data_IF_734543218250
#
_entry.id   IF_734543218250
#
_cell.length_a   1.000
_cell.length_b   1.000
_cell.length_c   1.000
_cell.angle_alpha   90.00
_cell.angle_beta   90.00
_cell.angle_gamma   90.00
#
_symmetry.space_group_name_H-M   'P 1'
#
loop_
_entity.id
_entity.type
_entity.pdbx_description
1 polymer ?
#
# COMPACT_ATOMS: atom_id res chain seq x y z
N UNK A 1 -10.29 -15.74 5.88
CA UNK A 1 -10.28 -16.65 6.32
C UNK A 1 -9.75 -18.16 5.41
N UNK A 2 -9.30 -18.78 5.97
CA UNK A 2 -8.83 -20.14 4.81
C UNK A 2 -9.99 -20.70 5.00
N UNK A 3 -10.77 -20.93 3.71
CA UNK A 3 -11.98 -22.00 3.03
C UNK A 3 -11.49 -22.90 3.17
N UNK A 4 -10.17 -23.54 2.74
CA UNK A 4 -9.95 -24.75 2.57
C UNK A 4 -9.27 -25.81 3.78
N UNK A 5 -10.31 -26.46 3.63
CA UNK A 5 -9.99 -27.55 5.38
C UNK A 5 -8.53 -28.05 5.35
N UNK A 6 -8.34 -28.82 4.14
CA UNK A 6 -7.17 -29.78 3.84
C UNK A 6 -5.60 -28.69 4.25
N UNK A 7 -5.68 -27.26 3.91
CA UNK A 7 -4.63 -26.13 4.06
C UNK A 7 -4.53 -26.18 5.71
N UNK A 8 -5.77 -25.85 6.35
CA UNK A 8 -5.73 -25.58 7.84
C UNK A 8 -4.99 -26.74 8.01
N UNK A 9 -5.93 -27.77 7.73
CA UNK A 9 -5.01 -28.93 8.82
C UNK A 9 -3.34 -29.41 8.42
N UNK A 10 -3.22 -28.43 7.84
CA UNK A 10 -1.58 -28.39 7.13
C UNK A 10 -1.18 -27.32 7.59
N UNK A 11 -1.68 -25.80 8.07
CA UNK A 11 -0.98 -25.41 8.66
C UNK A 11 -1.14 -25.72 9.93
N UNK A 12 -1.37 -26.22 10.79
CA UNK A 12 -1.82 -26.70 12.14
C UNK A 12 -0.51 -27.97 12.21
N UNK A 13 0.02 -28.72 10.78
CA UNK A 13 0.82 -30.03 11.50
C UNK A 13 2.23 -28.72 10.81
N UNK A 14 2.24 -28.12 9.98
CA UNK A 14 3.81 -27.72 9.47
C UNK A 14 4.19 -26.47 9.73
N UNK A 15 2.70 -25.63 10.48
CA UNK A 15 3.02 -24.36 11.07
C UNK A 15 3.00 -23.60 8.97
N UNK A 16 2.83 -22.09 9.32
CA UNK A 16 2.75 -20.78 8.50
C UNK A 16 2.83 -19.77 8.83
N UNK A 17 2.49 -18.78 7.51
CA UNK A 17 2.82 -17.06 8.10
C UNK A 17 1.89 -16.88 8.01
N UNK A 18 1.05 -15.99 9.05
CA UNK A 18 -0.31 -14.81 8.69
C UNK A 18 -0.02 -13.63 9.19
N UNK A 19 -0.38 -12.50 7.78
CA UNK A 19 -0.48 -11.60 8.29
C UNK A 19 -2.14 -10.74 8.44
N UNK A 20 -1.44 -10.03 10.17
CA UNK A 20 -3.03 -9.06 10.61
C UNK A 20 -2.40 -7.93 9.84
N UNK A 21 -3.24 -7.34 9.25
CA UNK A 21 -3.49 -5.63 8.74
C UNK A 21 -4.59 -5.30 9.59
N UNK A 22 -4.17 -4.20 10.30
CA UNK A 22 -5.19 -2.92 11.12
C UNK A 22 -5.10 -1.73 10.40
N UNK A 23 -5.75 -1.71 9.78
CA UNK A 23 -6.16 0.24 8.98
C UNK A 23 -6.45 1.17 9.23
N UNK A 24 -6.08 1.96 9.44
CA UNK A 24 -6.62 3.37 10.19
C UNK A 24 -6.92 4.25 9.13
N UNK A 25 -7.80 4.24 8.39
CA UNK A 25 -8.45 5.32 7.29
C UNK A 25 -9.17 6.65 8.46
N UNK A 26 -9.00 7.51 8.39
CA UNK A 26 -9.39 8.14 9.21
C UNK A 26 -9.60 9.82 8.89
N UNK A 27 -11.09 10.30 8.89
CA UNK A 27 -10.99 11.47 8.59
C UNK A 27 -11.33 12.14 9.65
N UNK A 28 -10.24 13.21 10.32
CA UNK A 28 -10.66 13.66 11.42
C UNK A 28 -11.37 14.84 11.84
N UNK A 29 -12.14 15.01 10.49
CA UNK A 29 -13.21 16.42 10.41
C UNK A 29 -14.43 16.08 11.14
N UNK A 30 -14.21 14.60 10.96
CA UNK A 30 -15.36 13.72 11.45
C UNK A 30 -15.51 13.47 13.04
N UNK A 31 -16.95 13.04 13.90
CA UNK A 31 -16.52 13.08 15.02
C UNK A 31 -15.91 11.42 15.31
N UNK A 32 -14.36 11.53 16.33
CA UNK A 32 -13.35 10.67 16.28
C UNK A 32 -14.13 9.35 16.69
N UNK A 33 -15.08 9.10 16.74
CA UNK A 33 -15.77 7.79 17.14
C UNK A 33 -16.41 6.75 16.07
N UNK A 34 -16.13 7.63 14.58
CA UNK A 34 -16.15 7.13 13.33
C UNK A 34 -14.98 6.50 13.02
N UNK A 35 -13.64 6.78 13.32
CA UNK A 35 -12.40 6.37 12.89
C UNK A 35 -12.03 4.93 13.68
N UNK A 36 -12.87 3.72 12.90
CA UNK A 36 -12.50 2.52 13.05
C UNK A 36 -11.53 1.53 12.37
N UNK A 37 -10.83 0.84 13.03
CA UNK A 37 -10.01 -0.01 12.55
C UNK A 37 -10.31 -1.24 11.38
N UNK A 38 -9.85 -1.26 10.49
CA UNK A 38 -10.34 -2.09 9.46
C UNK A 38 -9.49 -3.25 9.25
N UNK A 39 -10.09 -4.54 9.82
CA UNK A 39 -9.10 -6.17 10.17
C UNK A 39 -9.49 -6.75 8.83
N UNK A 40 -7.55 -6.73 8.38
CA UNK A 40 -7.67 -7.90 7.01
C UNK A 40 -6.50 -9.00 7.60
N UNK A 41 -7.31 -10.42 7.15
CA UNK A 41 -5.97 -11.16 7.34
C UNK A 41 -5.76 -11.99 5.95
N UNK A 42 -4.36 -12.06 5.63
CA UNK A 42 -3.27 -12.50 4.48
C UNK A 42 -2.33 -13.78 5.10
N UNK A 43 -2.74 -14.96 4.45
CA UNK A 43 -1.38 -15.68 4.68
C UNK A 43 -0.79 -15.14 3.60
N UNK A 44 0.93 -15.33 4.38
CA UNK A 44 1.88 -14.30 3.66
C UNK A 44 2.77 -16.00 3.17
N UNK A 45 2.96 -16.96 3.58
CA UNK A 45 3.49 -18.10 2.86
C UNK A 45 2.82 -18.77 1.84
N UNK A 46 4.05 -19.51 0.86
CA UNK A 46 3.17 -19.90 -0.44
C UNK A 46 2.08 -21.47 0.34
N UNK A 47 1.25 -21.13 -0.50
CA UNK A 47 -0.21 -22.65 -0.34
C UNK A 47 0.60 -23.69 -0.25
N UNK A 48 0.19 -24.72 0.46
CA UNK A 48 1.07 -26.19 0.47
C UNK A 48 0.53 -27.02 -1.04
N UNK A 49 -1.03 -26.38 -1.77
CA UNK A 49 -1.17 -26.57 -2.73
C UNK A 49 -0.13 -26.59 -4.17
N UNK A 50 0.37 -25.42 -4.39
CA UNK A 50 1.32 -25.28 -5.12
C UNK A 50 2.86 -25.59 -4.99
N UNK A 51 2.69 -26.79 -4.04
CA UNK A 51 4.49 -27.85 -4.00
C UNK A 51 5.00 -26.75 -3.40
N UNK A 52 5.51 -26.09 -2.38
CA UNK A 52 6.19 -24.90 -1.75
C UNK A 52 7.86 -25.95 -1.64
N UNK A 53 8.82 -24.72 -1.98
CA UNK A 53 10.26 -25.52 -1.68
C UNK A 53 10.69 -25.75 -0.09
N UNK A 54 9.46 -25.77 0.52
CA UNK A 54 9.62 -25.40 2.34
C UNK A 54 8.27 -25.48 2.90
N UNK A 55 7.90 -26.97 3.20
CA UNK A 55 6.23 -27.07 3.92
C UNK A 55 6.55 -26.25 5.47
N UNK A 56 5.39 -24.98 5.24
CA UNK A 56 5.33 -24.50 6.82
C UNK A 56 6.16 -23.25 7.05
N UNK A 57 6.20 -23.62 7.73
CA UNK A 57 7.07 -22.50 8.93
C UNK A 57 7.59 -23.33 9.91
N UNK A 58 9.02 -23.48 10.11
CA UNK A 58 9.53 -23.90 11.44
C UNK A 58 11.31 -23.15 11.77
N UNK A 59 11.25 -23.33 12.71
CA UNK A 59 12.40 -23.11 13.88
C UNK A 59 13.42 -23.71 14.54
N UNK A 60 14.62 -23.60 14.35
CA UNK A 60 15.32 -24.43 15.38
C UNK A 60 15.80 -23.94 16.29
N UNK A 61 16.08 -24.40 17.53
CA UNK A 61 17.04 -24.00 18.79
C UNK A 61 17.09 -24.58 19.34
N UNK A 62 18.60 -24.40 20.65
CA UNK A 62 19.34 -25.23 20.85
C UNK A 62 19.57 -24.70 22.32
N UNK A 63 19.13 -25.83 23.79
CA UNK A 63 19.60 -25.62 24.65
C UNK A 63 20.68 -26.25 24.88
N UNK A 64 21.47 -25.57 25.58
CA UNK A 64 22.92 -25.89 25.96
C UNK A 64 23.15 -26.07 26.97
N UNK A 65 23.76 -27.31 27.47
CA UNK A 65 23.85 -27.42 29.10
C UNK A 65 25.23 -27.99 29.11
N UNK A 66 25.64 -28.14 30.55
CA UNK A 66 27.05 -29.03 30.66
C UNK A 66 26.90 -29.78 32.01
N UNK A 67 27.62 -30.92 31.62
CA UNK A 67 27.59 -32.01 33.02
C UNK A 67 29.30 -32.96 32.66
N UNK A 68 29.87 -32.43 33.93
CA UNK A 68 31.21 -33.07 33.83
C UNK A 68 32.40 -33.04 33.28
N UNK A 69 32.29 -31.23 33.25
CA UNK A 69 33.10 -30.62 32.04
C UNK A 69 33.21 -30.60 30.84
N UNK A 70 31.78 -31.81 30.26
CA UNK A 70 31.70 -31.93 28.87
C UNK A 70 30.43 -30.44 28.44
N UNK A 71 30.44 -30.52 26.94
CA UNK A 71 29.43 -29.51 26.81
C UNK A 71 28.37 -30.14 25.57
N UNK A 72 27.03 -30.41 26.01
CA UNK A 72 26.19 -30.83 25.68
C UNK A 72 25.05 -29.96 25.05
N UNK A 73 24.40 -30.56 23.75
CA UNK A 73 23.30 -29.45 23.32
C UNK A 73 22.05 -30.25 23.39
N UNK A 74 20.69 -29.99 23.49
CA UNK A 74 19.59 -30.51 22.97
C UNK A 74 18.97 -29.30 22.12
N UNK A 75 19.14 -30.11 20.24
CA UNK A 75 18.26 -29.21 19.51
C UNK A 75 17.07 -29.65 19.13
N UNK A 76 16.14 -28.60 19.55
CA UNK A 76 14.95 -29.02 18.99
C UNK A 76 14.05 -28.02 18.47
N UNK A 77 13.51 -28.72 16.96
CA UNK A 77 12.95 -28.30 16.05
C UNK A 77 11.59 -28.13 15.95
N UNK A 78 11.16 -26.67 16.17
CA UNK A 78 9.65 -26.41 16.78
C UNK A 78 8.66 -25.80 15.03
N UNK A 79 7.48 -26.23 15.30
CA UNK A 79 6.76 -25.96 14.00
C UNK A 79 5.46 -25.31 14.74
N UNK A 80 5.24 -24.02 13.63
CA UNK A 80 4.08 -23.32 14.79
C UNK A 80 3.45 -22.10 13.32
N UNK A 81 2.11 -21.31 13.94
CA UNK A 81 2.18 -20.23 13.35
C UNK A 81 2.37 -19.10 13.09
N UNK A 82 3.40 -17.90 12.66
CA UNK A 82 4.12 -16.88 13.19
C UNK A 82 3.14 -15.73 12.33
N UNK A 83 2.70 -15.23 13.71
CA UNK A 83 1.59 -14.00 13.48
C UNK A 83 2.15 -12.88 13.06
N UNK A 84 2.20 -11.83 11.95
CA UNK A 84 2.84 -10.63 11.66
C UNK A 84 1.73 -9.81 11.34
N UNK A 85 1.47 -8.99 12.58
CA UNK A 85 0.72 -7.87 13.19
C UNK A 85 1.40 -6.57 12.18
N UNK A 86 0.22 -5.98 11.14
CA UNK A 86 1.02 -4.57 10.66
C UNK A 86 -0.44 -3.54 11.11
N UNK A 87 0.22 -2.92 11.66
CA UNK A 87 -0.63 -1.13 11.70
C UNK A 87 -0.23 -0.20 10.63
N UNK A 88 -1.25 0.17 10.29
CA UNK A 88 -0.95 1.50 9.25
C UNK A 88 -2.05 2.20 9.59
N UNK A 89 -2.06 3.19 9.61
CA UNK A 89 -2.71 4.60 9.96
C UNK A 89 -2.56 5.78 8.76
N UNK A 90 -3.82 6.39 8.05
CA UNK A 90 -3.66 7.60 7.59
C UNK A 90 -5.07 8.30 7.99
N UNK A 91 -4.40 9.15 8.39
CA UNK A 91 -5.69 10.42 8.95
C UNK A 91 -5.25 11.40 8.23
N UNK A 92 -6.58 12.52 7.61
CA UNK A 92 -7.22 13.47 7.22
C UNK A 92 -7.61 14.51 8.21
N UNK A 93 -7.12 15.77 7.94
CA UNK A 93 -8.09 17.32 8.65
C UNK A 93 -7.44 18.02 7.75
N UNK A 94 -9.11 18.62 7.51
CA UNK A 94 -8.83 20.07 7.18
C UNK A 94 -7.71 20.98 7.18
N UNK A 95 -7.16 21.78 6.55
CA UNK A 95 -6.19 22.89 6.87
C UNK A 95 -6.11 24.23 5.12
N UNK A 96 -6.35 24.68 6.25
CA UNK A 96 -6.43 25.73 5.09
C UNK A 96 -5.13 26.00 4.20
N UNK A 97 -4.16 26.31 5.32
CA UNK A 97 -2.96 26.32 3.49
C UNK A 97 -3.01 25.26 2.72
N UNK A 98 -3.03 23.71 2.66
CA UNK A 98 -3.59 22.80 1.85
C UNK A 98 -4.60 23.38 0.98
N UNK A 99 -5.34 23.67 1.34
CA UNK A 99 -6.44 23.95 0.54
C UNK A 99 -6.18 25.23 -0.32
N UNK A 100 -5.60 25.86 -0.46
CA UNK A 100 -5.27 27.14 -0.75
C UNK A 100 -3.68 27.14 -1.89
N UNK A 101 -2.91 26.00 -1.43
CA UNK A 101 -2.15 25.95 -2.12
C UNK A 101 -2.63 24.84 -3.65
N UNK A 102 -3.32 24.09 -2.93
CA UNK A 102 -4.35 23.43 -4.06
C UNK A 102 -5.08 24.19 -5.04
N UNK A 103 -5.63 24.88 -4.43
CA UNK A 103 -6.84 26.09 -5.71
C UNK A 103 -5.48 26.94 -6.25
N UNK A 104 -4.54 27.27 -5.87
CA UNK A 104 -2.88 27.88 -6.32
C UNK A 104 -2.27 27.32 -7.49
N UNK A 105 -2.21 26.14 -7.51
CA UNK A 105 -1.98 24.91 -8.54
C UNK A 105 -2.98 24.79 -9.20
N UNK A 106 -4.21 24.71 -9.33
CA UNK A 106 -5.56 24.62 -10.08
C UNK A 106 -5.77 25.99 -10.69
N UNK A 107 -5.44 27.11 -10.38
CA UNK A 107 -5.08 28.32 -10.95
C UNK A 107 -4.57 28.00 -12.04
N UNK A 108 -2.81 27.75 -11.64
CA UNK A 108 -2.00 27.29 -12.60
C UNK A 108 -2.48 26.91 -13.92
N UNK A 109 -2.83 25.51 -13.47
CA UNK A 109 -3.15 24.80 -14.58
C UNK A 109 -3.99 25.16 -15.96
N UNK A 110 -5.28 26.22 -15.46
CA UNK A 110 -6.02 27.00 -16.23
C UNK A 110 -5.37 27.66 -17.23
N UNK A 111 -4.01 28.44 -17.14
CA UNK A 111 -3.02 29.01 -17.98
C UNK A 111 -2.13 28.12 -18.75
N UNK A 112 -2.09 26.87 -18.83
CA UNK A 112 -2.19 26.04 -19.82
C UNK A 112 -3.08 25.87 -21.13
N UNK A 113 -4.39 25.71 -20.23
CA UNK A 113 -5.98 25.48 -20.90
C UNK A 113 -5.72 26.43 -22.15
N UNK A 114 -5.60 27.72 -21.70
CA UNK A 114 -5.66 29.22 -22.91
C UNK A 114 -4.95 28.79 -23.87
N UNK A 115 -3.12 28.49 -23.78
CA UNK A 115 -2.09 28.27 -24.93
C UNK A 115 -2.54 27.01 -25.36
N UNK A 116 -3.17 25.75 -25.28
CA UNK A 116 -3.47 24.87 -26.08
C UNK A 116 -4.47 25.35 -26.63
N UNK A 117 -5.49 26.05 -25.92
CA UNK A 117 -6.57 26.66 -26.74
C UNK A 117 -6.42 27.72 -28.48
N UNK A 118 -5.01 28.42 -28.09
CA UNK A 118 -4.78 29.01 -28.91
C UNK A 118 -3.81 28.63 -29.84
N UNK A 119 -3.17 27.54 -29.67
CA UNK A 119 -2.57 26.57 -30.45
C UNK A 119 -3.79 25.84 -31.52
N UNK A 120 -4.85 25.36 -31.06
CA UNK A 120 -6.06 25.07 -31.67
C UNK A 120 -6.82 25.78 -33.00
N UNK A 121 -6.64 26.87 -32.22
CA UNK A 121 -7.15 28.23 -33.07
C UNK A 121 -6.62 28.40 -34.05
N UNK A 122 -5.18 28.82 -34.20
CA UNK A 122 -3.75 28.93 -34.76
C UNK A 122 -4.28 28.31 -36.02
N UNK A 123 -4.08 26.44 -35.33
CA UNK A 123 -3.27 25.43 -36.32
C UNK A 123 -4.58 24.85 -36.85
N UNK A 124 -5.51 24.81 -35.99
CA UNK A 124 -6.48 23.79 -36.83
C UNK A 124 -7.79 24.28 -37.03
N UNK A 125 -7.91 25.52 -36.69
CA UNK A 125 -9.37 26.34 -37.27
C UNK A 125 -9.68 26.32 -38.86
N UNK A 126 -10.77 26.30 -39.13
CA UNK A 126 -11.07 26.98 -40.71
C UNK A 126 -10.65 28.59 -40.58
N UNK A 127 -11.10 29.18 -39.66
CA UNK A 127 -10.86 30.19 -39.71
C UNK A 127 -9.24 31.09 -39.16
N UNK A 128 -8.37 30.32 -38.89
CA UNK A 128 -7.31 30.08 -38.14
C UNK A 128 -6.25 32.02 -38.73
N UNK A 129 -6.83 32.26 -40.08
CA UNK A 129 -5.76 33.10 -41.01
C UNK A 129 -6.36 34.28 -40.05
N UNK A 130 -7.73 34.67 -40.20
CA UNK A 130 -8.57 35.27 -39.23
C UNK A 130 -8.32 35.75 -37.90
N UNK A 131 -8.24 34.49 -37.08
CA UNK A 131 -7.93 34.82 -35.87
C UNK A 131 -6.07 35.23 -35.29
N UNK A 132 -5.32 34.69 -36.43
CA UNK A 132 -4.39 35.08 -36.57
C UNK A 132 -3.96 37.08 -36.66
N UNK A 133 -4.78 37.32 -37.64
CA UNK A 133 -4.86 38.80 -37.81
C UNK A 133 -5.34 39.50 -36.58
N UNK A 134 -5.89 39.17 -35.92
CA UNK A 134 -6.46 39.69 -34.54
C UNK A 134 -5.80 39.64 -33.51
N UNK A 135 -4.75 38.32 -33.23
CA UNK A 135 -3.62 38.02 -32.55
C UNK A 135 -2.36 38.46 -32.57
N UNK A 136 -1.95 39.33 -33.72
CA UNK A 136 -0.40 39.35 -34.27
C UNK A 136 -0.69 40.83 -35.41
N UNK A 137 -0.13 41.41 -34.71
CA UNK A 137 0.22 42.56 -35.84
C UNK A 137 1.68 42.62 -36.23
N UNK A 138 1.84 42.61 -37.55
CA UNK A 138 3.36 42.71 -38.58
C UNK A 138 3.35 44.20 -38.20
N UNK A 139 4.62 44.55 -37.32
CA UNK A 139 5.79 45.55 -37.37
C UNK A 139 6.66 45.30 -38.49
N UNK A 140 6.78 46.29 -39.24
CA UNK A 140 8.17 46.16 -40.03
C UNK A 140 8.94 47.23 -40.08
#
# INVERSE_FOLDING_TARGET
AEKNTTERNLMLRYGGVISIKIDWDCNLDRNIKLCKPQYSFARLDVPFYEKPFSMGFNFRYASYWKHNRKYFRSLTKAYGLRLIMSISGKAGKFDFITLTLNIGSLVGLFGLGTIVCDILLLHLSKNARTYRNFVFEIVH
#
